data_IF_641321797800
#
_entry.id   IF_641321797800
#
_cell.length_a   1.000
_cell.length_b   1.000
_cell.length_c   1.000
_cell.angle_alpha   90.00
_cell.angle_beta   90.00
_cell.angle_gamma   90.00
#
_symmetry.space_group_name_H-M   'P 1'
#
loop_
_entity.id
_entity.type
_entity.pdbx_description
1 polymer ?
#
# COMPACT_ATOMS: atom_id res chain seq x y z
N UNK A 1 -3.58 1.79 13.46
CA UNK A 1 -2.70 1.88 12.38
C UNK A 1 -3.74 2.25 11.34
N UNK A 2 -3.44 3.20 10.19
CA UNK A 2 -4.28 3.35 8.97
C UNK A 2 -3.88 2.35 7.82
N UNK A 3 -4.86 2.07 7.09
CA UNK A 3 -4.94 1.48 6.02
C UNK A 3 -4.17 -0.65 6.72
N UNK A 4 -4.40 -0.92 7.30
CA UNK A 4 -4.64 -2.23 7.86
C UNK A 4 -5.94 -2.56 8.45
N UNK A 5 -6.00 -4.18 8.97
CA UNK A 5 -7.40 -4.34 9.25
C UNK A 5 -7.72 -4.35 10.84
N UNK A 6 -8.13 -3.67 11.23
CA UNK A 6 -8.00 -3.51 13.34
C UNK A 6 -9.69 -4.05 13.88
N UNK A 7 -10.24 -5.48 12.97
CA UNK A 7 -11.42 -5.77 13.39
C UNK A 7 -10.90 -6.95 14.63
N UNK A 8 -11.10 -7.36 15.38
CA UNK A 8 -11.18 -8.40 16.22
C UNK A 8 -11.13 -9.72 15.67
N UNK A 9 -11.99 -9.79 14.99
CA UNK A 9 -12.26 -11.19 13.99
C UNK A 9 -12.63 -11.11 12.59
N UNK A 10 -12.10 -12.22 12.35
CA UNK A 10 -12.83 -12.16 10.66
C UNK A 10 -13.38 -13.49 10.60
N UNK A 11 -15.10 -14.17 9.81
CA UNK A 11 -15.58 -14.77 9.47
C UNK A 11 -14.88 -15.62 8.46
N UNK A 12 -14.35 -16.92 8.77
CA UNK A 12 -13.40 -18.02 7.91
C UNK A 12 -14.30 -19.49 7.54
N UNK A 13 -14.20 -19.56 6.59
CA UNK A 13 -14.55 -21.26 6.30
C UNK A 13 -14.06 -22.32 6.73
N UNK A 14 -13.54 -22.55 7.96
CA UNK A 14 -12.77 -23.58 8.11
C UNK A 14 -12.37 -24.88 7.36
N UNK A 15 -14.06 -25.48 7.21
CA UNK A 15 -13.79 -26.84 6.62
C UNK A 15 -13.38 -27.14 5.41
N UNK A 16 -13.69 -25.71 4.51
CA UNK A 16 -13.24 -25.88 3.32
C UNK A 16 -11.75 -25.83 3.13
N UNK A 17 -11.54 -24.68 4.30
CA UNK A 17 -9.72 -24.22 3.83
C UNK A 17 -9.14 -25.59 4.27
N UNK A 18 -9.82 -26.54 4.99
CA UNK A 18 -8.65 -27.65 5.84
C UNK A 18 -9.03 -28.32 4.52
N UNK A 19 -9.70 -29.09 4.09
CA UNK A 19 -10.00 -29.87 2.82
C UNK A 19 -8.88 -29.06 1.88
N UNK A 20 -8.29 -28.25 1.70
CA UNK A 20 -7.55 -27.55 0.51
C UNK A 20 -6.76 -27.31 0.77
N UNK A 21 -6.11 -27.65 2.02
CA UNK A 21 -4.80 -27.64 3.02
C UNK A 21 -4.30 -26.10 2.47
N UNK A 22 -5.20 -24.96 2.80
CA UNK A 22 -4.69 -23.77 2.72
C UNK A 22 -3.84 -23.21 4.12
N UNK A 23 -2.78 -22.82 3.23
CA UNK A 23 -1.98 -22.12 4.50
C UNK A 23 -2.22 -20.81 4.77
N UNK A 24 -1.92 -19.94 6.28
CA UNK A 24 -2.85 -18.90 6.77
C UNK A 24 -1.69 -17.66 7.66
N UNK A 25 -1.48 -17.16 6.61
CA UNK A 25 -0.17 -15.85 7.48
C UNK A 25 -0.98 -14.12 7.24
N UNK A 26 -0.91 -14.54 8.80
CA UNK A 26 -1.04 -12.79 8.71
C UNK A 26 -0.16 -11.85 9.69
N UNK A 27 0.27 -10.62 9.22
CA UNK A 27 1.27 -9.38 9.86
C UNK A 27 1.09 -8.35 9.63
N UNK A 28 2.34 -7.40 9.84
CA UNK A 28 2.29 -6.56 9.38
C UNK A 28 3.91 -6.67 8.61
N UNK A 29 4.13 -5.75 7.80
CA UNK A 29 5.58 -5.47 6.96
C UNK A 29 6.71 -5.39 8.02
N UNK A 30 7.62 -6.43 7.66
CA UNK A 30 8.58 -6.27 8.18
C UNK A 30 9.46 -5.50 7.61
N UNK A 31 9.39 -4.24 7.45
CA UNK A 31 9.93 -3.17 6.33
C UNK A 31 11.57 -3.10 6.51
N UNK A 32 12.23 -3.20 7.61
CA UNK A 32 13.67 -3.96 7.75
C UNK A 32 14.08 -4.98 7.06
N UNK A 33 13.19 -5.88 7.05
CA UNK A 33 13.70 -6.90 6.54
C UNK A 33 13.63 -7.30 5.25
N UNK A 34 12.31 -6.62 4.78
CA UNK A 34 12.02 -6.30 2.62
C UNK A 34 12.75 -5.02 2.19
N UNK A 35 13.02 -4.22 3.22
CA UNK A 35 13.76 -3.08 1.93
C UNK A 35 14.99 -3.01 1.22
N UNK A 36 16.03 -4.13 1.95
CA UNK A 36 17.31 -4.73 1.43
C UNK A 36 17.30 -4.91 -0.44
N UNK A 37 16.08 -5.82 -0.14
CA UNK A 37 15.87 -6.52 -1.39
C UNK A 37 15.06 -5.31 -2.27
N UNK A 38 13.92 -4.57 -1.86
CA UNK A 38 13.49 -3.64 -2.62
C UNK A 38 14.04 -3.13 -3.30
N UNK A 39 14.89 -2.48 -2.68
CA UNK A 39 16.11 -1.09 -2.64
C UNK A 39 17.12 -1.89 -4.04
N UNK A 40 17.49 -3.50 -3.70
CA UNK A 40 18.14 -3.64 -4.97
C UNK A 40 17.55 -3.92 -6.41
N UNK A 41 16.28 -4.21 -6.22
CA UNK A 41 15.71 -4.69 -7.33
C UNK A 41 14.90 -3.10 -7.41
N UNK A 42 14.61 -2.30 -7.18
CA UNK A 42 14.63 -0.52 -7.85
C UNK A 42 15.61 -0.03 -8.66
N UNK A 43 16.74 -0.15 -8.00
CA UNK A 43 18.65 0.10 -8.65
C UNK A 43 18.93 -0.65 -9.53
N UNK A 44 18.40 -1.59 -9.38
CA UNK A 44 18.52 -2.79 -11.08
C UNK A 44 17.62 -2.66 -12.24
N UNK A 45 16.37 -1.52 -11.84
CA UNK A 45 15.43 -1.77 -12.42
C UNK A 45 14.26 -2.46 -12.97
N UNK A 46 14.67 -3.66 -12.01
CA UNK A 46 13.46 -4.69 -11.88
C UNK A 46 11.60 -4.42 -11.54
N UNK A 47 12.14 -2.93 -10.23
CA UNK A 47 10.83 -2.53 -9.96
C UNK A 47 10.82 -1.31 -10.32
N UNK A 48 9.90 -0.27 -10.56
CA UNK A 48 9.56 1.07 -11.35
C UNK A 48 8.33 1.56 -10.04
N UNK A 49 9.04 2.13 -8.41
CA UNK A 49 7.87 2.21 -7.89
C UNK A 49 7.60 3.90 -7.81
N UNK A 50 7.79 4.47 -9.07
CA UNK A 50 6.95 5.40 -9.60
C UNK A 50 5.49 5.30 -10.27
N UNK A 51 5.76 3.91 -10.67
CA UNK A 51 4.44 3.54 -11.79
C UNK A 51 3.10 3.57 -10.50
N UNK A 52 2.89 3.39 -9.46
CA UNK A 52 2.00 3.56 -8.99
C UNK A 52 1.54 4.96 -8.35
N UNK A 53 2.55 5.96 -8.96
CA UNK A 53 2.26 7.52 -8.33
C UNK A 53 1.12 7.93 -9.48
N UNK A 54 0.25 8.07 -9.10
CA UNK A 54 -1.04 8.69 -10.04
C UNK A 54 -0.86 9.88 -10.16
N UNK A 55 -0.43 10.70 -9.53
CA UNK A 55 -0.42 12.25 -8.91
C UNK A 55 0.87 13.11 -8.05
N UNK A 56 1.13 14.40 -8.28
CA UNK A 56 2.28 14.76 -7.99
C UNK A 56 1.66 16.85 -7.82
N UNK A 57 1.17 16.79 -6.24
CA UNK A 57 1.17 17.90 -6.14
C UNK A 57 1.52 19.28 -5.57
N UNK A 58 1.96 20.08 -5.01
CA UNK A 58 2.42 20.92 -4.47
C UNK A 58 2.00 20.68 -2.70
N UNK A 59 3.09 20.71 -2.02
CA UNK A 59 3.02 20.31 -0.23
C UNK A 59 1.70 21.56 0.08
N UNK A 60 1.76 22.94 -0.27
CA UNK A 60 0.31 23.57 -0.49
C UNK A 60 -0.81 23.02 -0.93
N UNK A 61 -0.68 22.27 -1.19
CA UNK A 61 -2.40 21.20 -2.14
C UNK A 61 -2.68 20.63 -1.46
N UNK A 62 -1.93 20.47 -0.16
CA UNK A 62 -2.06 18.82 1.18
C UNK A 62 -3.81 18.16 1.21
N UNK A 63 -4.17 19.54 1.81
CA UNK A 63 -5.75 19.74 1.85
C UNK A 63 -6.49 18.77 0.73
N UNK A 64 -6.46 19.43 -0.83
CA UNK A 64 -7.35 19.09 -1.41
C UNK A 64 -6.81 17.87 -1.91
N UNK A 65 -5.76 17.00 -1.72
CA UNK A 65 -4.76 15.78 -1.80
C UNK A 65 -5.26 14.79 -1.19
N UNK A 66 -5.74 14.95 -0.19
CA UNK A 66 -6.18 14.36 0.97
C UNK A 66 -7.87 13.94 0.63
N UNK A 67 -8.16 15.14 0.76
CA UNK A 67 -9.70 14.56 0.12
C UNK A 67 -9.93 13.74 -1.51
N UNK A 68 -9.06 14.03 -2.25
CA UNK A 68 -8.87 13.18 -3.44
C UNK A 68 -9.12 11.69 -2.92
N UNK A 69 -7.71 11.80 -2.13
CA UNK A 69 -7.55 10.53 -1.77
C UNK A 69 -8.80 9.47 -1.15
N UNK A 70 -9.08 10.42 0.04
CA UNK A 70 -10.36 9.62 0.49
C UNK A 70 -11.64 9.51 -0.12
N UNK A 71 -12.03 10.64 -1.72
CA UNK A 71 -13.06 10.27 -1.73
C UNK A 71 -13.11 9.29 -3.33
N UNK A 72 -11.55 8.44 -3.32
CA UNK A 72 -11.42 7.77 -4.52
C UNK A 72 -11.38 8.80 -6.07
N UNK A 73 -11.29 9.75 -5.92
CA UNK A 73 -12.04 10.80 -7.19
C UNK A 73 -10.63 10.70 -8.21
N UNK A 74 -11.00 10.80 -9.37
CA UNK A 74 -9.75 10.89 -10.60
C UNK A 74 -8.88 9.77 -10.66
N UNK A 75 -9.52 8.58 -10.49
CA UNK A 75 -8.80 7.62 -10.11
C UNK A 75 -7.56 7.12 -9.44
N UNK A 76 -7.25 8.25 -8.39
CA UNK A 76 -6.20 8.56 -7.36
C UNK A 76 -5.92 6.99 -7.10
N UNK A 77 -4.63 6.82 -6.84
CA UNK A 77 -3.97 5.54 -6.43
C UNK A 77 -2.24 5.86 -5.39
N UNK A 78 -2.14 6.34 -5.64
CA UNK A 78 -0.80 7.09 -4.73
C UNK A 78 -0.61 9.06 -5.27
N UNK A 79 -0.33 9.57 -3.96
CA UNK A 79 0.04 11.11 -4.01
C UNK A 79 1.25 11.20 -3.44
N UNK A 80 1.49 11.98 -4.15
CA UNK A 80 3.09 12.68 -3.51
C UNK A 80 2.84 13.78 -3.44
N UNK A 81 3.16 14.41 -2.49
CA UNK A 81 3.51 15.86 -1.75
C UNK A 81 4.93 16.22 -2.29
N UNK A 82 4.98 17.17 -3.35
CA UNK A 82 6.49 17.43 -3.33
C UNK A 82 7.07 19.02 -3.05
N UNK A 83 7.54 19.20 -1.93
CA UNK A 83 8.10 20.48 -1.54
C UNK A 83 8.38 21.20 -2.66
N UNK A 84 8.95 20.64 -3.68
CA UNK A 84 9.57 21.35 -4.75
C UNK A 84 8.68 22.32 -5.67
N UNK A 85 7.40 21.55 -5.64
CA UNK A 85 6.34 22.00 -6.96
C UNK A 85 5.67 23.35 -5.91
#
# INVERSE_FOLDING_TARGET
>A
MIGVSQNNSFSFQMEISQLKELDFAIGLCSVQAELPTLLALTANGRLDPAAVVSHRVPLSAGRGAYQMFGTRSDRVCKVVLDPKL
#
